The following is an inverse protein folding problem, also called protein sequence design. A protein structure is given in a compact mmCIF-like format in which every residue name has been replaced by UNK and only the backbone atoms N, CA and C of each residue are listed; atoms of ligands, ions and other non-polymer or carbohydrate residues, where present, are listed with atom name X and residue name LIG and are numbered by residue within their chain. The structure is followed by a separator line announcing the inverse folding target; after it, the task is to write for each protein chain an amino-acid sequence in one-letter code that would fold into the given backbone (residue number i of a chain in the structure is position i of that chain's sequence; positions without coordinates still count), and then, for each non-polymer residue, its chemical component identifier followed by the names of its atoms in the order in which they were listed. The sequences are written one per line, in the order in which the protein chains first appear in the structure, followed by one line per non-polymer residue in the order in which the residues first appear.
data_IF_686151778643
#
_entry.id   IF_686151778643
#
_cell.length_a   1.000
_cell.length_b   1.000
_cell.length_c   1.000
_cell.angle_alpha   90.00
_cell.angle_beta   90.00
_cell.angle_gamma   90.00
#
_symmetry.space_group_name_H-M   'P 1'
#
loop_
_entity.id
_entity.type
_entity.pdbx_description
1 polymer ?
#
# COMPACT_ATOMS: atom_id res chain seq x y z
N UNK A 1 3.23 -73.95 -8.55
CA UNK A 1 4.12 -72.97 -8.09
C UNK A 1 2.98 -71.55 -7.54
N UNK A 2 2.29 -71.20 -6.52
CA UNK A 2 2.15 -70.20 -6.25
C UNK A 2 1.43 -68.93 -7.22
N UNK A 3 0.13 -69.27 -6.18
CA UNK A 3 -0.71 -68.41 -6.72
C UNK A 3 -1.65 -67.21 -5.49
N UNK A 4 -0.64 -66.96 -5.00
CA UNK A 4 -1.39 -66.30 -3.23
C UNK A 4 -0.30 -64.84 -3.55
N UNK A 5 -0.13 -64.00 -4.57
CA UNK A 5 0.28 -62.67 -4.14
C UNK A 5 -0.39 -61.69 -4.77
N UNK A 6 -1.04 -61.59 -5.61
CA UNK A 6 -1.54 -60.09 -6.07
C UNK A 6 -2.91 -59.83 -5.38
N UNK A 7 -3.15 -59.98 -4.31
CA UNK A 7 -4.43 -59.58 -3.73
C UNK A 7 -3.81 -58.88 -2.31
N UNK A 8 -2.53 -59.11 -1.75
CA UNK A 8 -1.86 -58.18 -0.91
C UNK A 8 -1.42 -57.13 -1.69
N UNK A 9 -1.15 -57.24 -2.79
CA UNK A 9 -0.76 -55.71 -3.66
C UNK A 9 -1.62 -54.98 -3.86
N UNK A 10 -2.91 -55.45 -3.85
CA UNK A 10 -3.95 -54.48 -4.09
C UNK A 10 -4.69 -53.02 -2.68
N UNK A 11 -4.03 -53.85 -1.76
CA UNK A 11 -4.19 -53.80 -0.25
C UNK A 11 -3.26 -52.77 0.20
N UNK A 12 -1.95 -52.80 -0.30
CA UNK A 12 -0.96 -51.25 -0.41
C UNK A 12 -1.08 -50.35 -0.92
N UNK A 13 -1.75 -50.69 -1.93
CA UNK A 13 -1.88 -49.19 -3.08
C UNK A 13 -3.21 -48.47 -2.26
N UNK A 14 -3.84 -49.13 -1.89
CA UNK A 14 -5.38 -48.34 -1.46
C UNK A 14 -4.86 -48.08 0.06
N UNK A 15 -3.71 -47.65 0.56
CA UNK A 15 -3.48 -47.29 2.42
C UNK A 15 -2.03 -46.00 2.05
N UNK A 16 -2.70 -45.91 0.98
CA UNK A 16 -0.96 -44.86 0.68
C UNK A 16 -1.82 -43.43 0.33
N UNK A 17 -3.38 -43.13 0.10
CA UNK A 17 -3.59 -41.86 0.17
C UNK A 17 -4.67 -41.17 1.07
N UNK A 18 -4.19 -40.98 2.44
CA UNK A 18 -4.98 -40.12 2.81
C UNK A 18 -4.30 -38.80 3.34
N UNK A 19 -3.06 -38.13 2.36
CA UNK A 19 -2.65 -37.11 2.99
C UNK A 19 -3.70 -35.85 2.37
N UNK A 20 -4.60 -35.70 3.29
CA UNK A 20 -5.76 -34.80 3.72
C UNK A 20 -4.60 -33.57 4.09
N UNK A 21 -4.75 -32.56 2.99
CA UNK A 21 -4.35 -31.38 3.23
C UNK A 21 -4.75 -30.30 4.55
N UNK A 22 -4.71 -30.30 5.52
CA UNK A 22 -5.19 -29.96 7.03
C UNK A 22 -4.76 -28.37 7.03
N UNK A 23 -5.71 -28.20 6.86
CA UNK A 23 -6.11 -26.77 7.28
C UNK A 23 -6.71 -26.62 8.65
N UNK A 24 -6.58 -25.90 9.25
CA UNK A 24 -7.16 -25.18 10.41
C UNK A 24 -7.85 -24.30 10.77
N UNK A 25 -9.46 -24.53 11.04
CA UNK A 25 -10.27 -23.52 11.18
C UNK A 25 -10.07 -22.39 12.65
N UNK A 26 -9.73 -21.18 12.39
CA UNK A 26 -9.47 -20.71 13.74
C UNK A 26 -11.05 -19.67 13.66
N UNK A 27 -11.42 -20.18 14.94
CA UNK A 27 -12.43 -18.95 15.06
C UNK A 27 -12.68 -17.53 16.43
N UNK A 28 -12.88 -16.94 16.45
CA UNK A 28 -13.08 -15.83 17.50
C UNK A 28 -14.00 -14.38 17.57
N UNK A 29 -14.06 -13.91 18.51
CA UNK A 29 -14.68 -12.81 18.35
C UNK A 29 -14.08 -11.50 19.16
N UNK A 30 -14.35 -10.20 18.23
CA UNK A 30 -13.69 -9.21 18.24
C UNK A 30 -14.35 -8.24 18.80
N UNK A 31 -14.22 -7.75 20.23
CA UNK A 31 -14.60 -6.69 21.00
C UNK A 31 -13.81 -5.53 21.39
N UNK A 32 -14.16 -4.04 21.53
CA UNK A 32 -14.01 -3.11 22.16
C UNK A 32 -13.37 -3.39 23.45
N UNK A 33 -11.96 -2.86 23.92
CA UNK A 33 -11.30 -3.06 24.97
C UNK A 33 -12.14 -2.55 26.68
N UNK A 34 -13.01 -1.39 25.93
CA UNK A 34 -13.40 -0.44 27.00
C UNK A 34 -15.30 -0.32 27.33
N UNK A 35 -15.77 -0.76 26.11
CA UNK A 35 -16.92 -0.99 25.96
C UNK A 35 -17.30 -2.48 25.98
N UNK A 36 -16.32 -3.24 25.76
CA UNK A 36 -16.99 -4.52 25.38
C UNK A 36 -17.98 -5.07 24.42
N UNK A 37 -18.20 -3.73 23.75
CA UNK A 37 -19.28 -4.09 21.90
C UNK A 37 -18.28 -4.85 20.88
N UNK A 38 -19.06 -5.74 20.39
CA UNK A 38 -18.72 -5.99 19.12
C UNK A 38 -18.15 -5.27 17.91
N UNK A 39 -16.76 -5.26 17.41
CA UNK A 39 -16.09 -4.57 16.82
C UNK A 39 -16.67 -5.68 15.28
N UNK A 40 -17.51 -5.18 14.27
CA UNK A 40 -18.20 -4.99 12.96
C UNK A 40 -16.99 -5.09 12.10
N UNK A 41 -16.88 -6.02 11.11
CA UNK A 41 -16.06 -5.56 9.73
C UNK A 41 -14.40 -5.00 9.94
N UNK A 42 -14.07 -5.55 11.07
CA UNK A 42 -11.96 -5.70 11.50
C UNK A 42 -11.91 -6.71 11.04
N UNK A 43 -10.58 -6.42 10.00
CA UNK A 43 -9.55 -7.48 9.71
C UNK A 43 -8.77 -8.24 10.11
N UNK A 44 -8.79 -9.54 9.60
CA UNK A 44 -8.34 -11.07 10.64
C UNK A 44 -7.83 -11.56 9.16
N UNK A 45 -6.12 -11.13 9.44
CA UNK A 45 -5.17 -11.89 8.06
C UNK A 45 -4.02 -12.83 8.71
N UNK A 46 -3.25 -13.23 8.19
CA UNK A 46 -1.69 -13.96 8.68
C UNK A 46 -1.02 -12.77 7.58
N UNK A 47 -0.25 -11.75 8.44
CA UNK A 47 0.99 -11.39 7.84
C UNK A 47 1.76 -11.65 6.91
N UNK A 48 2.07 -11.16 5.81
CA UNK A 48 2.88 -11.59 4.46
C UNK A 48 2.04 -12.04 3.95
N UNK A 49 0.78 -13.20 3.90
CA UNK A 49 0.08 -13.75 3.03
C UNK A 49 -1.14 -13.30 2.70
N UNK A 50 -1.93 -13.74 1.47
CA UNK A 50 -3.23 -13.41 1.19
C UNK A 50 -4.13 -14.18 2.03
N UNK A 51 -4.21 -14.93 3.29
CA UNK A 51 -4.94 -15.36 4.01
C UNK A 51 -5.55 -14.66 5.04
N UNK A 52 -6.30 -14.24 4.79
CA UNK A 52 -7.47 -13.04 6.19
C UNK A 52 -9.05 -13.54 5.45
N UNK A 53 -9.85 -13.15 6.53
CA UNK A 53 -11.36 -12.42 6.72
C UNK A 53 -11.72 -11.15 7.51
N UNK A 54 -12.96 -11.37 7.77
CA UNK A 54 -13.51 -10.20 8.36
C UNK A 54 -14.92 -10.69 9.32
N UNK A 55 -14.50 -9.89 10.43
CA UNK A 55 -15.90 -9.61 11.40
C UNK A 55 -17.74 -9.55 11.06
N UNK A 56 -18.00 -10.68 11.50
CA UNK A 56 -19.08 -10.27 11.33
C UNK A 56 -19.70 -9.26 12.28
N UNK A 57 -21.29 -8.55 11.73
CA UNK A 57 -21.90 -7.98 12.89
C UNK A 57 -22.13 -8.19 14.74
N UNK A 58 -21.59 -9.54 14.77
CA UNK A 58 -21.89 -9.66 16.21
C UNK A 58 -19.85 -9.66 16.69
N UNK A 59 -18.83 -9.32 15.94
CA UNK A 59 -17.76 -9.46 16.14
C UNK A 59 -16.91 -10.63 15.64
N UNK A 60 -17.65 -11.83 15.28
CA UNK A 60 -17.13 -13.06 15.07
C UNK A 60 -16.44 -13.10 13.65
N UNK A 61 -15.12 -14.07 13.53
CA UNK A 61 -14.90 -14.42 12.55
C UNK A 61 -14.37 -15.50 12.70
N UNK A 62 -14.38 -16.17 11.84
CA UNK A 62 -13.77 -17.22 10.69
C UNK A 62 -12.38 -17.59 9.71
N UNK A 63 -11.71 -17.85 10.05
CA UNK A 63 -9.90 -17.74 9.12
C UNK A 63 -9.50 -19.29 8.94
N UNK A 64 -9.67 -20.04 7.74
CA UNK A 64 -9.51 -21.25 7.47
C UNK A 64 -7.22 -20.89 7.14
N UNK A 65 -6.33 -21.74 7.63
CA UNK A 65 -4.98 -21.39 7.87
C UNK A 65 -4.13 -22.93 7.97
N UNK A 66 -3.96 -23.25 6.71
CA UNK A 66 -3.33 -24.36 6.20
C UNK A 66 -2.02 -24.31 7.00
N UNK A 67 -1.70 -25.93 7.56
CA UNK A 67 -1.05 -26.60 8.44
C UNK A 67 0.80 -25.56 8.24
N UNK A 68 1.04 -25.40 6.96
CA UNK A 68 2.61 -24.76 6.75
C UNK A 68 2.46 -23.30 7.25
N UNK A 69 1.20 -22.38 8.07
CA UNK A 69 1.06 -20.85 8.16
C UNK A 69 0.87 -21.25 9.50
N UNK A 70 0.99 -22.27 10.46
CA UNK A 70 0.64 -22.02 12.19
C UNK A 70 1.88 -21.32 12.76
N UNK A 71 2.68 -20.88 12.54
CA UNK A 71 4.05 -20.08 12.73
C UNK A 71 4.06 -18.54 12.60
N UNK A 72 2.75 -18.31 11.57
CA UNK A 72 2.80 -16.63 11.13
C UNK A 72 2.18 -16.17 12.16
N UNK A 73 2.31 -14.71 11.79
CA UNK A 73 1.65 -13.53 12.53
C UNK A 73 0.39 -13.97 12.08
N UNK A 74 -1.01 -14.23 13.30
CA UNK A 74 -2.02 -13.44 13.34
C UNK A 74 -2.03 -11.80 13.69
N UNK A 75 -2.68 -11.34 12.61
CA UNK A 75 -3.38 -9.73 12.78
C UNK A 75 -4.77 -9.26 12.96
N UNK A 76 -4.54 -8.59 13.78
CA UNK A 76 -6.23 -7.89 13.73
C UNK A 76 -6.14 -7.00 13.80
N UNK A 77 -6.92 -5.70 12.82
CA UNK A 77 -6.90 -4.65 12.61
C UNK A 77 -8.52 -3.61 12.35
N UNK A 78 -8.87 -2.84 13.03
CA UNK A 78 -9.85 -1.82 12.41
C UNK A 78 -9.58 -0.49 12.96
N UNK A 79 -10.12 0.51 11.82
CA UNK A 79 -9.79 1.84 12.10
C UNK A 79 -10.05 2.27 13.01
N UNK A 80 -9.23 3.18 13.60
CA UNK A 80 -9.66 3.79 15.29
C UNK A 80 -9.10 2.68 16.33
N UNK A 81 -8.24 1.44 16.30
CA UNK A 81 -7.99 0.99 17.61
C UNK A 81 -6.22 0.41 16.93
N UNK A 82 -5.69 0.17 17.94
CA UNK A 82 -4.30 -0.21 17.83
C UNK A 82 -4.48 -1.92 17.30
N UNK A 83 -3.48 -2.11 16.28
CA UNK A 83 -3.56 -3.85 15.55
C UNK A 83 -3.75 -4.55 16.69
N UNK A 84 -3.80 -5.61 16.90
CA UNK A 84 -3.57 -6.56 17.50
C UNK A 84 -2.81 -7.85 16.83
N UNK A 85 -1.69 -8.25 17.19
CA UNK A 85 -0.53 -9.31 16.82
C UNK A 85 -0.46 -10.29 17.36
N UNK A 86 -0.29 -11.83 17.12
CA UNK A 86 -0.16 -12.63 18.19
C UNK A 86 0.57 -14.04 16.90
N UNK A 87 1.50 -14.54 17.24
CA UNK A 87 1.73 -16.16 16.37
C UNK A 87 0.54 -16.98 16.86
N UNK A 88 0.13 -17.42 15.35
CA UNK A 88 -0.90 -18.62 15.13
C UNK A 88 -0.71 -19.69 16.01
N UNK A 89 -0.11 -20.13 16.35
CA UNK A 89 -0.11 -21.56 17.18
C UNK A 89 -0.27 -21.02 18.85
N UNK A 90 -0.01 -19.88 19.13
CA UNK A 90 -0.08 -18.97 20.43
C UNK A 90 -1.90 -19.07 20.62
N UNK A 91 -2.44 -18.45 19.92
CA UNK A 91 -3.96 -18.47 19.89
C UNK A 91 -4.37 -19.65 20.08
N UNK A 92 -5.61 -19.88 21.05
CA UNK A 92 -6.77 -20.19 21.95
C UNK A 92 -7.62 -20.05 20.63
N UNK A 93 -8.16 -21.20 19.73
CA UNK A 93 -9.19 -21.18 19.07
C UNK A 93 -10.38 -20.98 19.86
N UNK A 94 -11.53 -19.81 19.56
CA UNK A 94 -12.96 -19.40 19.97
C UNK A 94 -12.49 -18.61 20.99
N UNK A 95 -11.56 -17.78 21.21
CA UNK A 95 -11.19 -16.82 22.51
C UNK A 95 -11.67 -15.56 22.37
N UNK A 96 -12.05 -14.66 22.72
CA UNK A 96 -12.13 -13.57 22.78
C UNK A 96 -11.07 -12.36 22.44
N UNK A 97 -11.48 -11.48 21.41
CA UNK A 97 -9.83 -10.39 21.21
C UNK A 97 -10.21 -9.24 21.74
N UNK A 98 -9.50 -8.34 22.40
CA UNK A 98 -10.49 -6.99 23.08
C UNK A 98 -9.21 -5.98 21.94
N UNK A 99 -9.59 -5.15 21.17
CA UNK A 99 -8.72 -4.28 20.73
C UNK A 99 -8.86 -2.77 21.80
N UNK A 100 -8.07 -1.93 21.83
CA UNK A 100 -7.87 -0.49 22.59
C UNK A 100 -7.92 0.24 21.00
N UNK A 101 -8.24 1.18 21.63
CA UNK A 101 -8.66 2.70 20.80
C UNK A 101 -7.94 3.28 20.57
N UNK A 102 -7.11 3.12 19.15
CA UNK A 102 -5.57 4.41 18.60
C UNK A 102 -6.54 5.59 18.61
N UNK A 103 -6.79 6.40 19.17
CA UNK A 103 -7.08 7.80 18.39
C UNK A 103 -5.85 8.53 17.87
N UNK A 104 -5.38 7.93 16.20
CA UNK A 104 -4.48 8.75 16.09
C UNK A 104 -4.67 10.40 15.66
N UNK A 105 -4.78 10.84 16.65
CA UNK A 105 -4.66 12.58 16.52
C UNK A 105 -3.92 12.80 15.34
N UNK A 106 -4.39 13.33 14.20
CA UNK A 106 -3.70 13.74 13.13
C UNK A 106 -3.32 15.18 13.46
N UNK A 107 -2.04 16.02 13.39
CA UNK A 107 -1.75 17.37 13.87
C UNK A 107 -2.81 18.22 13.26
N UNK A 108 -3.15 19.46 14.14
CA UNK A 108 -4.46 20.21 14.12
C UNK A 108 -3.68 21.33 12.74
N UNK A 109 -4.46 21.82 11.71
CA UNK A 109 -3.91 22.41 11.28
C UNK A 109 -4.57 23.87 11.99
N UNK A 110 -3.05 24.41 11.85
CA UNK A 110 -3.51 25.85 12.70
C UNK A 110 -3.64 26.72 10.67
N UNK A 111 -4.88 27.34 11.10
CA UNK A 111 -5.57 28.02 10.21
C UNK A 111 -4.89 29.28 10.66
N UNK A 112 -3.46 29.68 10.52
CA UNK A 112 -2.74 31.03 10.69
C UNK A 112 -3.59 32.46 9.38
N UNK A 113 -4.32 33.06 10.14
CA UNK A 113 -5.66 33.85 9.50
C UNK A 113 -4.41 34.82 8.80
N UNK A 114 -3.46 34.77 8.23
CA UNK A 114 -2.79 35.73 7.51
C UNK A 114 -3.95 36.26 6.18
N UNK A 115 -3.75 37.50 5.92
CA UNK A 115 -4.68 38.01 5.38
C UNK A 115 -4.39 38.27 4.07
N UNK A 116 -5.47 37.30 3.13
CA UNK A 116 -5.62 37.26 2.10
C UNK A 116 -5.35 38.34 1.16
N UNK A 117 -3.66 38.17 0.12
CA UNK A 117 -3.57 39.63 -0.86
C UNK A 117 -4.99 39.97 -1.61
N UNK A 118 -5.18 41.24 -1.57
CA UNK A 118 -6.54 41.48 -2.25
C UNK A 118 -6.36 42.03 -4.08
N UNK A 119 -5.16 42.13 -4.69
CA UNK A 119 -4.63 42.44 -6.11
C UNK A 119 -3.51 41.50 -6.12
N UNK A 120 -3.47 41.06 -7.44
CA UNK A 120 -2.29 40.24 -8.15
C UNK A 120 -0.84 41.03 -8.06
N UNK A 121 -0.78 42.45 -7.94
CA UNK A 121 0.34 42.20 -7.58
C UNK A 121 0.81 42.37 -6.11
N UNK A 122 -0.28 42.47 -5.05
CA UNK A 122 0.15 41.89 -3.70
C UNK A 122 0.36 41.08 -3.80
N UNK A 123 0.06 39.89 -4.05
CA UNK A 123 0.55 38.62 -4.29
C UNK A 123 2.00 38.34 -5.08
N UNK A 124 2.45 39.15 -6.14
CA UNK A 124 3.27 39.11 -6.35
C UNK A 124 4.64 39.87 -5.55
N UNK A 125 4.36 40.95 -4.99
CA UNK A 125 5.20 41.15 -3.95
C UNK A 125 5.26 40.36 -2.66
N UNK A 126 4.60 39.71 -2.56
CA UNK A 126 4.32 38.57 -1.39
C UNK A 126 5.29 37.00 -1.47
N UNK A 127 5.49 36.73 -2.79
CA UNK A 127 6.21 35.71 -3.61
C UNK A 127 7.91 36.21 -3.67
N UNK A 128 8.00 37.84 -4.24
CA UNK A 128 9.30 37.87 -4.40
C UNK A 128 9.72 38.01 -2.65
N UNK A 129 9.06 39.01 -1.98
CA UNK A 129 9.67 38.84 -0.43
C UNK A 129 9.48 37.52 0.33
N UNK A 130 9.16 36.64 -0.14
CA UNK A 130 9.70 34.91 0.44
C UNK A 130 10.58 34.18 -0.66
N UNK A 131 10.79 34.98 -1.54
CA UNK A 131 11.93 34.05 -2.31
C UNK A 131 13.28 33.32 -1.49
N UNK A 132 13.22 34.50 -0.66
CA UNK A 132 15.09 33.97 -0.12
C UNK A 132 14.63 32.76 0.85
N UNK A 133 13.30 32.45 1.53
CA UNK A 133 12.98 31.47 2.20
C UNK A 133 12.77 30.27 1.38
N UNK A 134 12.12 30.62 0.24
CA UNK A 134 10.92 29.35 -0.56
C UNK A 134 12.11 29.12 -1.54
N UNK A 135 12.98 29.43 -1.39
CA UNK A 135 14.39 29.13 -2.37
C UNK A 135 15.55 28.25 -1.54
N UNK A 136 15.89 26.86 -1.95
CA UNK A 136 16.80 26.36 -1.55
C UNK A 136 18.12 27.51 -2.26
N UNK A 137 18.92 27.03 -1.06
CA UNK A 137 20.36 27.75 -0.99
C UNK A 137 21.03 27.55 -1.44
N UNK A 138 21.47 26.23 -1.64
CA UNK A 138 22.21 24.86 -1.65
C UNK A 138 22.09 23.97 -2.81
N UNK A 139 23.26 23.18 -3.63
CA UNK A 139 23.46 22.82 -3.90
C UNK A 139 21.94 21.38 -4.22
N UNK A 140 20.93 21.01 -5.02
CA UNK A 140 19.76 20.31 -4.96
C UNK A 140 19.57 19.44 -5.76
N UNK A 141 18.75 18.17 -5.96
CA UNK A 141 18.45 17.10 -6.28
C UNK A 141 16.89 17.62 -6.34
N UNK A 142 16.24 17.48 -7.56
CA UNK A 142 14.87 17.49 -7.77
C UNK A 142 13.98 16.42 -8.74
N UNK A 143 13.27 15.89 -8.15
CA UNK A 143 12.87 14.51 -9.15
C UNK A 143 11.68 15.23 -9.80
N UNK A 144 11.50 14.92 -10.79
CA UNK A 144 9.93 15.39 -11.87
C UNK A 144 9.34 14.33 -11.83
N UNK A 145 8.02 14.65 -12.60
CA UNK A 145 7.24 14.03 -13.79
C UNK A 145 7.06 15.00 -14.79
N UNK A 146 7.22 14.85 -15.91
CA UNK A 146 6.46 15.14 -17.77
C UNK A 146 5.84 14.44 -17.98
N UNK A 147 4.77 14.90 -18.32
CA UNK A 147 3.40 14.03 -19.08
C UNK A 147 3.22 15.34 -20.50
N UNK A 148 3.50 15.03 -21.57
CA UNK A 148 3.17 15.87 -22.71
C UNK A 148 2.31 14.81 -23.61
N UNK A 149 1.18 15.40 -24.07
CA UNK A 149 0.23 15.47 -25.34
C UNK A 149 0.00 16.06 -26.44
N UNK A 150 0.02 15.43 -27.59
CA UNK A 150 -0.22 16.15 -28.98
C UNK A 150 -1.32 15.46 -29.68
N UNK A 151 -2.39 16.61 -29.84
CA UNK A 151 -3.57 16.42 -30.38
C UNK A 151 -3.38 17.33 -31.65
N UNK A 152 -3.84 16.91 -32.71
CA UNK A 152 -4.30 17.43 -34.13
C UNK A 152 -5.56 17.23 -34.09
N UNK A 153 -6.51 18.14 -35.31
CA UNK A 153 -8.04 18.70 -35.38
C UNK A 153 -9.08 17.96 -34.62
N UNK A 154 -8.84 16.26 -35.38
CA UNK A 154 -9.72 15.13 -35.28
C UNK A 154 -8.93 14.19 -34.28
N UNK A 155 -7.51 13.77 -34.22
CA UNK A 155 -7.41 12.96 -33.46
C UNK A 155 -6.18 13.59 -32.91
N UNK A 156 -5.90 12.42 -31.68
CA UNK A 156 -4.86 12.41 -30.45
C UNK A 156 -3.63 11.44 -31.23
N UNK A 157 -2.24 12.22 -31.24
CA UNK A 157 -1.31 11.12 -32.11
C UNK A 157 0.02 10.37 -31.03
N UNK A 158 -0.06 11.19 -29.84
CA UNK A 158 1.01 10.50 -29.09
C UNK A 158 0.99 11.19 -27.74
N UNK A 159 1.20 10.07 -26.67
CA UNK A 159 1.34 10.70 -25.21
C UNK A 159 2.80 10.24 -24.47
N UNK A 160 3.50 11.24 -24.20
CA UNK A 160 4.70 11.24 -24.02
C UNK A 160 4.83 11.56 -22.00
N UNK A 161 5.34 10.30 -21.10
CA UNK A 161 5.53 10.64 -19.77
C UNK A 161 6.36 10.22 -19.64
N UNK A 162 7.62 10.95 -18.98
CA UNK A 162 9.09 11.17 -18.45
C UNK A 162 9.34 11.29 -17.13
N UNK A 163 9.99 10.38 -16.54
CA UNK A 163 10.94 10.62 -15.09
C UNK A 163 11.91 11.86 -15.05
N UNK A 164 11.84 12.59 -14.59
CA UNK A 164 13.42 13.22 -14.94
C UNK A 164 13.87 13.64 -13.08
N UNK A 165 15.12 13.73 -13.48
CA UNK A 165 16.02 14.23 -12.24
C UNK A 165 16.79 15.10 -12.47
N UNK A 166 16.61 16.36 -12.18
CA UNK A 166 17.53 17.57 -12.16
C UNK A 166 18.48 17.56 -10.82
N UNK A 167 19.52 18.09 -11.30
CA UNK A 167 20.66 19.01 -10.15
C UNK A 167 21.11 19.92 -10.45
N UNK A 168 20.88 20.89 -9.49
CA UNK A 168 21.21 22.68 -9.67
C UNK A 168 22.02 22.74 -8.74
N UNK A 169 23.40 22.65 -9.08
CA UNK A 169 24.34 22.72 -8.29
C UNK A 169 24.56 24.21 -7.80
N UNK A 170 23.83 25.19 -8.03
CA UNK A 170 24.32 26.40 -7.94
C UNK A 170 22.42 27.29 -7.39
N UNK A 171 22.12 26.81 -6.52
CA UNK A 171 20.61 27.23 -6.38
C UNK A 171 20.77 28.43 -5.47
N UNK A 172 20.87 29.60 -5.77
CA UNK A 172 20.63 30.33 -5.37
C UNK A 172 22.34 32.07 -5.50
N UNK A 173 22.93 31.32 -6.68
CA UNK A 173 23.51 32.09 -7.26
C UNK A 173 23.22 32.52 -9.36
N UNK A 174 22.66 33.40 -9.04
CA UNK A 174 21.96 33.98 -10.24
C UNK A 174 23.48 33.86 -11.35
N UNK A 175 24.08 33.83 -11.32
CA UNK A 175 25.47 33.73 -12.39
C UNK A 175 25.92 32.72 -13.08
N UNK A 176 25.77 31.77 -12.54
CA UNK A 176 26.29 29.93 -12.96
C UNK A 176 25.38 29.17 -13.01
N UNK A 177 24.71 29.10 -13.91
CA UNK A 177 23.38 28.20 -13.81
C UNK A 177 24.21 25.94 -14.33
N UNK A 178 24.47 25.61 -13.45
CA UNK A 178 24.92 24.21 -13.86
C UNK A 178 23.67 23.41 -13.38
N UNK A 179 22.73 23.26 -14.30
CA UNK A 179 21.81 22.54 -14.17
C UNK A 179 21.93 21.57 -14.98
N UNK A 180 21.80 20.14 -14.38
CA UNK A 180 22.26 19.07 -14.79
C UNK A 180 21.09 18.11 -14.81
N UNK A 181 20.42 17.55 -16.49
CA UNK A 181 19.07 17.07 -16.67
C UNK A 181 18.95 15.68 -16.56
N UNK A 182 18.98 14.72 -15.86
CA UNK A 182 18.67 13.11 -16.55
C UNK A 182 17.20 12.97 -16.55
N UNK A 183 17.07 12.24 -17.86
CA UNK A 183 15.64 11.39 -17.76
C UNK A 183 15.89 10.16 -17.31
N UNK A 184 15.46 9.81 -16.82
CA UNK A 184 15.52 8.54 -15.89
C UNK A 184 14.45 7.48 -16.80
N UNK A 185 13.03 7.66 -16.90
CA UNK A 185 12.52 6.60 -17.84
C UNK A 185 11.73 7.69 -18.41
N UNK A 186 11.15 6.89 -19.75
CA UNK A 186 10.10 7.62 -20.81
C UNK A 186 9.78 6.54 -21.26
N UNK A 187 8.23 6.91 -21.51
CA UNK A 187 7.34 6.25 -22.12
C UNK A 187 6.76 6.99 -22.85
N UNK A 188 6.19 6.47 -24.33
CA UNK A 188 5.51 6.82 -25.58
C UNK A 188 3.91 6.00 -26.00
N UNK A 189 3.45 6.27 -25.81
CA UNK A 189 1.81 5.74 -26.11
C UNK A 189 1.40 6.36 -27.42
N UNK A 190 1.03 5.44 -28.43
CA UNK A 190 0.64 5.93 -29.50
C UNK A 190 -0.78 5.76 -29.89
N UNK A 191 -1.87 4.66 -29.18
CA UNK A 191 -2.66 4.69 -29.11
C UNK A 191 -3.88 5.03 -27.78
N UNK A 192 -3.13 5.40 -26.96
CA UNK A 192 -3.85 6.25 -26.30
C UNK A 192 -5.08 6.03 -25.59
N UNK A 193 -5.48 4.68 -25.19
CA UNK A 193 -6.61 4.03 -24.12
C UNK A 193 -6.28 4.57 -22.73
N UNK A 194 -6.81 5.55 -22.23
CA UNK A 194 -7.16 6.21 -21.32
C UNK A 194 -5.98 5.54 -19.95
N UNK A 195 -5.02 5.93 -19.79
CA UNK A 195 -3.77 5.29 -19.11
C UNK A 195 -3.66 5.71 -17.71
N UNK A 196 -4.75 4.85 -16.93
CA UNK A 196 -4.96 5.35 -15.51
C UNK A 196 -3.33 5.96 -14.69
N UNK A 197 -3.81 6.96 -13.72
CA UNK A 197 -2.45 7.81 -13.45
C UNK A 197 -1.85 6.57 -12.52
N UNK A 198 -2.79 5.89 -11.95
CA UNK A 198 -2.49 5.07 -10.72
C UNK A 198 -1.20 4.03 -11.25
N UNK A 199 -0.99 3.49 -12.58
CA UNK A 199 0.01 2.99 -12.91
C UNK A 199 1.42 4.17 -13.19
N UNK A 200 1.36 4.95 -13.80
CA UNK A 200 2.35 5.60 -13.57
C UNK A 200 3.04 6.62 -12.34
N UNK A 201 2.65 6.39 -11.60
CA UNK A 201 2.50 6.71 -9.89
C UNK A 201 3.42 5.37 -9.22
N UNK A 202 2.61 4.23 -9.52
CA UNK A 202 3.13 3.01 -9.07
C UNK A 202 4.58 2.70 -9.62
N UNK A 203 5.09 3.07 -11.18
CA UNK A 203 6.15 3.11 -11.70
C UNK A 203 7.11 3.72 -11.22
N UNK A 204 7.09 5.06 -10.70
CA UNK A 204 8.03 5.93 -9.87
C UNK A 204 8.25 5.69 -8.83
N UNK A 205 7.34 4.92 -8.24
CA UNK A 205 7.33 4.66 -6.44
C UNK A 205 8.50 3.16 -6.31
N UNK A 206 8.42 2.61 -7.93
CA UNK A 206 9.30 1.38 -7.98
C UNK A 206 10.74 1.50 -8.09
N UNK A 207 10.92 2.58 -9.09
CA UNK A 207 12.08 3.69 -9.15
C UNK A 207 12.79 3.65 -7.57
N UNK A 208 12.31 4.32 -6.89
CA UNK A 208 12.45 4.97 -5.77
C UNK A 208 12.88 3.96 -4.55
N UNK A 209 13.14 2.29 -4.76
CA UNK A 209 13.23 1.12 -4.37
C UNK A 209 12.34 1.36 -2.97
N UNK A 210 10.87 1.82 -2.69
CA UNK A 210 9.94 1.17 -1.80
C UNK A 210 9.19 0.67 -2.71
N UNK A 211 8.87 -0.58 -1.99
CA UNK A 211 8.32 -1.76 -2.11
C UNK A 211 6.42 -1.10 -1.68
N UNK A 212 5.65 -1.10 -2.99
CA UNK A 212 4.71 -0.57 -2.74
C UNK A 212 3.65 -2.02 -3.05
N UNK A 213 2.77 -2.46 -2.03
CA UNK A 213 2.39 -3.54 -2.09
C UNK A 213 0.99 -2.56 -2.63
N UNK A 214 0.68 -3.80 -3.80
CA UNK A 214 -0.59 -3.05 -4.84
C UNK A 214 -1.53 -3.57 -3.79
N UNK A 215 -2.53 -3.05 -3.39
CA UNK A 215 -3.43 -2.12 -3.15
C UNK A 215 -4.59 -2.08 -4.67
N UNK A 216 -5.27 -3.63 -4.89
CA UNK A 216 -6.24 -2.92 -5.44
C UNK A 216 -7.30 -2.13 -5.39
N UNK A 217 -7.59 -0.93 -6.39
CA UNK A 217 -9.02 -0.57 -5.88
C UNK A 217 -9.94 -0.66 -7.33
N UNK A 218 -10.92 -1.23 -7.64
CA UNK A 218 -11.98 -1.49 -8.44
C UNK A 218 -12.22 -0.03 -9.23
#
# INVERSE_FOLDING_TARGET
MKSFNFFVLSAFIFGGMLAGYGQTELKGKVSDFMTFMPIESASVYLQNTTIGSITNADGRFSLRIPAANMKDTLVISSIGYKSYKMVVEEYENGSDIYLEEDVASLDEVVLVADTRPKTGNDIMIRAIERLPQNLPDSAFVQQGFLRHKERNKNEYRWLIEAAVTMYDANAGNAGKKDIKINVDEIRKSYDLRDVDSLFAYTAFLKSKGQNVSKGNIS
#
